data_IF_305551085637
#
_entry.id   IF_305551085637
#
_cell.length_a   1.000
_cell.length_b   1.000
_cell.length_c   1.000
_cell.angle_alpha   90.00
_cell.angle_beta   90.00
_cell.angle_gamma   90.00
#
_symmetry.space_group_name_H-M   'P 1'
#
loop_
_entity.id
_entity.type
_entity.pdbx_description
1 polymer ?
#
# COMPACT_ATOMS: atom_id res chain seq x y z
N UNK A 1 -25.48 -28.84 -21.20
CA UNK A 1 -24.92 -28.17 -20.50
C UNK A 1 -23.52 -28.50 -19.93
N UNK A 2 -22.18 -27.75 -19.96
CA UNK A 2 -20.60 -28.47 -19.13
C UNK A 2 -20.84 -28.78 -17.62
N UNK A 3 -20.35 -30.09 -17.11
CA UNK A 3 -20.23 -30.49 -15.69
C UNK A 3 -20.23 -29.30 -14.94
N UNK A 4 -20.39 -29.37 -13.55
CA UNK A 4 -20.38 -27.89 -12.78
C UNK A 4 -19.46 -28.82 -11.71
N UNK A 5 -17.52 -28.46 -11.38
CA UNK A 5 -17.15 -29.02 -10.67
C UNK A 5 -16.30 -28.04 -9.57
N UNK A 6 -17.04 -26.56 -10.24
CA UNK A 6 -16.04 -25.25 -9.55
C UNK A 6 -16.33 -24.98 -7.66
N UNK A 7 -17.75 -26.09 -7.59
CA UNK A 7 -17.77 -26.06 -5.90
C UNK A 7 -17.13 -26.85 -5.16
N UNK A 8 -16.66 -27.95 -5.98
CA UNK A 8 -15.74 -29.18 -5.37
C UNK A 8 -14.95 -28.67 -5.13
N UNK A 9 -13.88 -28.08 -6.48
CA UNK A 9 -12.73 -27.69 -6.33
C UNK A 9 -12.16 -26.49 -4.54
N UNK A 10 -13.16 -25.28 -4.98
CA UNK A 10 -13.40 -24.82 -3.75
C UNK A 10 -13.42 -25.19 -2.11
N UNK A 11 -14.18 -26.13 -2.21
CA UNK A 11 -14.43 -26.75 -1.11
C UNK A 11 -13.05 -27.33 -0.53
N UNK A 12 -12.63 -28.13 -1.79
CA UNK A 12 -11.67 -29.07 -1.47
C UNK A 12 -10.40 -28.22 -1.32
N UNK A 13 -10.20 -26.93 -1.68
CA UNK A 13 -9.25 -25.74 -1.62
C UNK A 13 -9.39 -25.70 0.07
N UNK A 14 -10.36 -25.42 0.25
CA UNK A 14 -10.37 -24.37 1.68
C UNK A 14 -10.77 -25.62 2.60
N UNK A 15 -11.21 -26.52 2.63
CA UNK A 15 -10.70 -27.71 3.61
C UNK A 15 -9.18 -28.35 3.91
N UNK A 16 -8.06 -27.76 2.83
CA UNK A 16 -7.15 -27.64 2.87
C UNK A 16 -6.48 -26.35 3.71
N UNK A 17 -7.09 -25.52 4.30
CA UNK A 17 -7.08 -24.70 4.72
C UNK A 17 -6.47 -23.42 3.59
N UNK A 18 -6.50 -23.52 2.70
CA UNK A 18 -5.34 -22.63 1.31
C UNK A 18 -6.02 -21.51 0.84
N UNK A 19 -5.73 -20.49 0.69
CA UNK A 19 -6.08 -19.66 -0.21
C UNK A 19 -6.13 -19.55 -1.36
N UNK A 20 -6.57 -18.81 -1.74
CA UNK A 20 -6.01 -18.55 -3.68
C UNK A 20 -4.48 -18.54 -3.90
N UNK A 21 -3.93 -17.19 -2.85
CA UNK A 21 -2.25 -17.68 -3.50
C UNK A 21 -1.61 -18.55 -2.97
N UNK A 22 -2.08 -19.28 -1.92
CA UNK A 22 -1.35 -20.44 -1.45
C UNK A 22 -1.57 -21.66 -2.73
N UNK A 23 -2.83 -21.89 -2.67
CA UNK A 23 -3.05 -22.78 -4.30
C UNK A 23 -2.30 -22.64 -5.35
N UNK A 24 -1.58 -21.16 -5.89
CA UNK A 24 -1.21 -20.74 -7.23
C UNK A 24 -0.12 -21.13 -6.76
N UNK A 25 0.66 -20.93 -5.57
CA UNK A 25 1.68 -21.14 -5.39
C UNK A 25 2.48 -22.82 -5.24
N UNK A 26 1.29 -23.75 -4.94
CA UNK A 26 1.74 -24.78 -4.99
C UNK A 26 1.03 -25.76 -6.07
N UNK A 27 0.52 -25.31 -7.18
CA UNK A 27 -0.15 -25.74 -8.36
C UNK A 27 1.01 -24.77 -9.54
N UNK A 28 1.22 -24.25 -9.10
CA UNK A 28 1.80 -23.04 -10.48
C UNK A 28 0.86 -22.61 -11.21
N UNK A 29 -0.46 -22.30 -10.56
CA UNK A 29 -1.63 -22.41 -11.73
C UNK A 29 -1.52 -20.77 -11.49
N UNK A 30 -1.65 -19.67 -11.81
CA UNK A 30 -2.05 -17.98 -11.14
C UNK A 30 -3.68 -18.04 -10.72
N UNK A 31 -3.78 -17.44 -9.55
CA UNK A 31 -4.94 -17.34 -8.59
C UNK A 31 -5.81 -17.02 -9.42
N UNK A 32 -5.82 -16.08 -10.53
CA UNK A 32 -7.00 -15.41 -11.18
C UNK A 32 -7.87 -16.99 -12.08
N UNK A 33 -6.41 -18.24 -12.50
CA UNK A 33 -7.28 -19.04 -13.45
C UNK A 33 -7.62 -20.10 -12.35
N UNK A 34 -7.11 -20.40 -11.12
CA UNK A 34 -7.85 -20.58 -10.17
C UNK A 34 -9.43 -20.46 -9.63
N UNK A 35 -9.69 -19.26 -9.94
CA UNK A 35 -10.75 -19.01 -9.45
C UNK A 35 -11.85 -18.83 -10.58
N UNK A 36 -11.41 -18.78 -11.47
CA UNK A 36 -12.45 -18.87 -12.91
C UNK A 36 -12.58 -20.52 -12.80
N UNK A 37 -11.91 -21.38 -12.39
CA UNK A 37 -12.31 -23.09 -12.64
C UNK A 37 -13.69 -23.19 -10.88
N UNK A 38 -12.73 -22.42 -9.96
CA UNK A 38 -13.60 -22.54 -8.70
C UNK A 38 -15.15 -21.92 -9.18
N UNK A 39 -15.65 -20.99 -10.22
CA UNK A 39 -16.51 -20.26 -10.48
C UNK A 39 -17.35 -20.81 -11.91
N UNK A 40 -16.46 -22.22 -12.58
CA UNK A 40 -16.92 -22.72 -13.34
C UNK A 40 -17.29 -21.77 -14.55
N UNK A 41 -16.28 -20.89 -14.84
CA UNK A 41 -16.42 -19.65 -15.78
C UNK A 41 -15.16 -20.59 -16.83
N UNK A 42 -15.32 -21.40 -17.35
CA UNK A 42 -14.45 -21.36 -18.53
C UNK A 42 -14.08 -20.58 -19.35
N UNK A 43 -15.30 -20.43 -19.75
CA UNK A 43 -15.28 -19.27 -21.19
C UNK A 43 -14.36 -17.85 -21.42
N UNK A 44 -14.08 -17.80 -19.90
CA UNK A 44 -13.02 -16.69 -19.53
C UNK A 44 -11.61 -16.94 -19.76
N UNK A 45 -11.41 -18.15 -19.72
CA UNK A 45 -9.94 -18.78 -20.62
C UNK A 45 -9.54 -18.24 -21.65
N UNK A 46 -9.98 -18.08 -22.41
CA UNK A 46 -9.56 -17.47 -23.55
C UNK A 46 -9.50 -18.77 -24.73
N UNK A 47 -9.06 -19.75 -24.15
CA UNK A 47 -8.30 -20.84 -24.59
C UNK A 47 -8.78 -22.50 -23.58
N UNK A 48 -9.81 -23.33 -24.23
CA UNK A 48 -10.06 -24.60 -23.25
C UNK A 48 -9.34 -25.54 -23.51
N UNK A 49 -8.02 -25.41 -24.17
CA UNK A 49 -7.06 -26.10 -24.20
C UNK A 49 -6.11 -26.21 -22.70
N UNK A 50 -5.50 -24.67 -22.46
CA UNK A 50 -5.17 -24.54 -21.28
C UNK A 50 -6.00 -24.96 -20.07
N UNK A 51 -7.23 -24.46 -20.05
CA UNK A 51 -8.68 -24.54 -19.11
C UNK A 51 -8.35 -26.28 -18.35
N UNK A 52 -8.70 -27.09 -19.43
CA UNK A 52 -8.44 -28.56 -19.49
C UNK A 52 -7.28 -29.02 -18.97
N UNK A 53 -5.89 -28.51 -18.91
CA UNK A 53 -4.50 -28.39 -18.71
C UNK A 53 -4.42 -28.33 -16.73
N UNK A 54 -5.34 -27.00 -16.65
CA UNK A 54 -5.01 -26.55 -15.50
C UNK A 54 -6.19 -27.10 -14.59
N UNK A 55 -7.31 -27.18 -15.21
CA UNK A 55 -8.22 -28.10 -14.18
C UNK A 55 -7.76 -30.24 -13.91
N UNK A 56 -6.75 -30.09 -14.49
CA UNK A 56 -6.49 -32.02 -14.64
C UNK A 56 -5.51 -31.47 -13.75
N UNK A 57 -4.46 -30.41 -13.47
CA UNK A 57 -3.24 -30.66 -12.51
C UNK A 57 -4.22 -30.03 -10.59
N UNK A 58 -4.76 -29.15 -11.24
CA UNK A 58 -5.55 -28.47 -9.99
C UNK A 58 -6.65 -29.93 -9.18
N UNK A 59 -7.18 -30.49 -10.15
CA UNK A 59 -8.35 -31.47 -9.95
C UNK A 59 -7.47 -32.47 -8.75
N UNK A 60 -5.84 -32.83 -9.71
CA UNK A 60 -5.36 -33.69 -8.93
C UNK A 60 -4.47 -33.35 -7.21
N UNK A 61 -3.84 -32.13 -7.69
CA UNK A 61 -3.53 -31.92 -6.47
C UNK A 61 -4.59 -31.96 -5.17
N UNK A 62 -5.96 -31.24 -5.57
CA UNK A 62 -7.74 -31.41 -4.57
C UNK A 62 -7.30 -32.75 -4.46
N UNK A 63 -7.14 -33.68 -5.22
CA UNK A 63 -7.58 -35.17 -4.78
C UNK A 63 -9.39 -35.39 -5.10
N UNK A 64 -10.41 -33.77 -6.59
CA UNK A 64 -11.11 -33.71 -6.78
C UNK A 64 -10.99 -34.66 -8.30
N UNK A 65 -12.39 -35.40 -8.17
CA UNK A 65 -12.83 -35.86 -9.49
C UNK A 65 -13.42 -35.27 -10.89
N UNK A 66 -12.47 -34.85 -11.65
CA UNK A 66 -12.75 -33.55 -12.74
C UNK A 66 -13.00 -34.04 -13.89
N UNK A 67 -13.07 -35.74 -13.85
CA UNK A 67 -13.05 -36.97 -15.55
C UNK A 67 -13.65 -36.77 -16.07
N UNK A 68 -15.37 -36.66 -15.88
CA UNK A 68 -16.29 -36.10 -16.66
C UNK A 68 -15.94 -34.69 -17.56
N UNK A 69 -15.77 -33.38 -16.72
CA UNK A 69 -15.55 -32.28 -17.33
C UNK A 69 -14.41 -32.19 -18.26
N UNK A 70 -13.56 -33.03 -17.84
CA UNK A 70 -11.91 -32.91 -18.25
C UNK A 70 -12.33 -33.55 -19.89
N UNK A 71 -13.17 -34.47 -20.02
CA UNK A 71 -13.85 -35.15 -21.16
C UNK A 71 -14.77 -34.42 -22.02
N UNK A 72 -15.38 -33.41 -21.33
CA UNK A 72 -16.22 -32.68 -22.17
C UNK A 72 -15.60 -31.07 -22.87
N UNK A 73 -14.64 -31.37 -21.73
CA UNK A 73 -13.37 -29.92 -22.15
C UNK A 73 -12.23 -30.24 -23.50
N UNK A 74 -12.38 -31.80 -23.61
CA UNK A 74 -11.41 -32.57 -24.45
C UNK A 74 -12.58 -32.16 -26.24
N UNK A 75 -13.51 -32.38 -26.17
CA UNK A 75 -14.56 -31.97 -27.32
C UNK A 75 -14.60 -30.81 -27.66
N UNK A 76 -14.26 -29.99 -27.16
CA UNK A 76 -14.53 -28.32 -27.17
C UNK A 76 -13.22 -28.13 -27.98
N UNK A 77 -12.16 -28.46 -27.07
CA UNK A 77 -10.67 -27.82 -27.63
C UNK A 77 -10.32 -28.69 -28.61
N UNK A 78 -11.20 -29.98 -29.21
CA UNK A 78 -10.77 -30.20 -30.26
C UNK A 78 -11.16 -29.25 -32.00
N UNK A 79 -11.88 -28.58 -31.06
CA UNK A 79 -12.37 -27.22 -32.65
C UNK A 79 -10.84 -26.16 -33.04
N UNK A 80 -10.82 -26.36 -34.06
CA UNK A 80 -9.10 -25.18 -34.43
C UNK A 80 -10.20 -24.09 -34.23
N UNK A 81 -9.43 -23.25 -32.84
CA UNK A 81 -9.87 -21.41 -32.67
C UNK A 81 -8.99 -21.00 -33.58
N UNK A 82 -9.80 -20.07 -34.65
CA UNK A 82 -9.28 -19.67 -35.88
C UNK A 82 -8.09 -19.16 -35.17
N UNK A 83 -6.43 -19.33 -35.69
CA UNK A 83 -5.37 -18.38 -34.76
C UNK A 83 -5.36 -16.44 -34.95
N UNK A 84 -6.20 -16.65 -33.60
CA UNK A 84 -6.32 -15.03 -33.07
C UNK A 84 -4.42 -15.15 -32.50
N UNK A 85 -4.35 -14.62 -33.07
CA UNK A 85 -2.61 -14.45 -32.65
C UNK A 85 -2.84 -12.30 -31.78
N UNK A 86 -3.57 -12.44 -30.96
CA UNK A 86 -3.51 -11.88 -30.32
C UNK A 86 -3.10 -12.03 -29.05
N UNK A 87 -1.92 -11.64 -28.94
CA UNK A 87 -1.09 -11.88 -27.78
C UNK A 87 -1.23 -13.35 -26.62
N UNK A 88 -0.81 -13.85 -26.65
CA UNK A 88 -0.57 -15.11 -25.97
C UNK A 88 0.65 -14.58 -24.99
N UNK A 89 1.58 -13.81 -24.89
CA UNK A 89 2.65 -13.69 -24.22
C UNK A 89 2.11 -12.34 -22.95
N UNK A 90 0.72 -12.09 -22.88
CA UNK A 90 0.29 -10.62 -22.43
C UNK A 90 -0.20 -11.27 -21.14
N UNK A 91 -0.36 -12.46 -21.14
CA UNK A 91 -1.64 -13.02 -19.93
C UNK A 91 -0.62 -13.88 -18.73
N UNK A 92 0.34 -14.43 -18.75
CA UNK A 92 1.29 -14.91 -17.99
C UNK A 92 1.95 -14.04 -16.52
N UNK A 93 2.23 -13.07 -17.60
CA UNK A 93 3.23 -12.04 -16.23
C UNK A 93 2.21 -10.81 -15.91
N UNK A 94 2.19 -10.51 -15.03
CA UNK A 94 1.38 -9.61 -14.04
C UNK A 94 1.54 -8.20 -14.99
N UNK A 95 1.75 -8.10 -15.97
CA UNK A 95 1.03 -7.03 -17.46
C UNK A 95 0.09 -6.06 -16.74
N UNK A 96 0.55 -4.70 -16.31
CA UNK A 96 -0.28 -3.42 -16.19
C UNK A 96 -1.72 -3.99 -17.27
N UNK A 97 -2.91 -4.00 -16.47
CA UNK A 97 -3.86 -4.03 -17.37
C UNK A 97 -3.78 -3.58 -18.59
N UNK A 98 -4.57 -3.82 -19.89
CA UNK A 98 -4.29 -3.47 -20.78
C UNK A 98 -5.41 -2.32 -20.90
N UNK A 99 -4.80 -1.13 -21.10
CA UNK A 99 -5.87 -0.23 -20.84
C UNK A 99 -7.09 -0.01 -21.81
N UNK A 100 -7.93 -0.68 -21.46
CA UNK A 100 -9.32 -1.05 -21.76
C UNK A 100 -9.90 0.45 -21.93
N UNK A 101 -9.78 1.02 -23.39
CA UNK A 101 -10.41 2.00 -23.81
C UNK A 101 -11.46 2.57 -22.72
N UNK A 102 -12.23 3.10 -22.12
CA UNK A 102 -13.36 3.33 -21.25
C UNK A 102 -14.32 3.63 -22.52
N UNK A 103 -15.52 2.79 -22.91
CA UNK A 103 -16.42 3.01 -23.26
C UNK A 103 -17.13 3.50 -21.94
N UNK A 104 -17.39 4.96 -22.42
CA UNK A 104 -17.75 6.12 -21.81
C UNK A 104 -19.96 5.71 -21.86
N UNK A 105 -20.30 5.27 -20.68
CA UNK A 105 -21.02 4.94 -20.40
C UNK A 105 -21.59 6.44 -19.69
N UNK A 106 -22.33 7.49 -20.15
CA UNK A 106 -22.64 8.56 -19.34
C UNK A 106 -23.79 8.55 -17.66
N UNK A 107 -23.45 8.29 -16.80
CA UNK A 107 -24.01 8.27 -15.75
C UNK A 107 -22.85 8.34 -14.45
N UNK A 108 -22.03 8.31 -14.23
CA UNK A 108 -21.09 8.78 -12.55
C UNK A 108 -20.51 10.23 -12.28
N UNK A 109 -21.14 11.17 -12.86
CA UNK A 109 -20.25 12.86 -12.14
C UNK A 109 -20.64 12.66 -10.37
N UNK A 110 -21.96 11.76 -10.15
CA UNK A 110 -22.89 11.99 -8.81
C UNK A 110 -22.07 11.51 -7.25
N UNK A 111 -20.88 10.27 -7.67
CA UNK A 111 -20.06 9.72 -6.92
C UNK A 111 -18.92 10.53 -5.71
N UNK A 112 -18.16 11.47 -6.95
CA UNK A 112 -17.01 11.75 -6.57
C UNK A 112 -17.35 13.20 -5.68
N UNK A 113 -18.51 14.07 -5.47
CA UNK A 113 -19.29 14.87 -5.06
C UNK A 113 -19.35 14.37 -3.57
N UNK A 114 -20.28 13.56 -3.45
CA UNK A 114 -20.47 12.55 -2.02
C UNK A 114 -18.88 12.18 -1.51
N UNK A 115 -18.28 11.57 -2.31
CA UNK A 115 -17.17 11.12 -1.50
C UNK A 115 -16.11 12.82 -0.54
N UNK A 116 -16.12 13.28 -1.58
CA UNK A 116 -14.98 14.85 -1.34
C UNK A 116 -15.94 15.77 -0.30
N UNK A 117 -17.61 15.66 0.40
CA UNK A 117 -18.10 15.94 1.03
C UNK A 117 -17.89 15.04 2.48
N UNK A 118 -17.56 13.88 2.18
CA UNK A 118 -17.46 13.07 3.76
C UNK A 118 -16.05 13.51 4.14
N UNK A 119 -14.97 13.17 3.24
CA UNK A 119 -13.73 13.53 3.40
C UNK A 119 -13.31 15.22 4.16
N UNK A 120 -13.91 15.75 3.90
CA UNK A 120 -13.69 17.27 4.16
C UNK A 120 -14.61 17.52 5.89
N UNK A 121 -16.08 16.87 6.12
CA UNK A 121 -16.36 16.53 7.28
C UNK A 121 -16.20 15.95 8.11
N UNK A 122 -15.26 14.96 7.67
CA UNK A 122 -14.40 13.88 8.89
C UNK A 122 -12.82 14.65 9.03
N UNK A 123 -12.11 15.43 8.01
CA UNK A 123 -11.36 15.67 8.58
C UNK A 123 -11.16 17.32 9.40
N UNK A 124 -12.35 18.30 9.18
CA UNK A 124 -12.59 19.18 10.48
C UNK A 124 -12.37 18.34 11.48
N UNK A 125 -13.42 17.32 12.10
CA UNK A 125 -13.42 16.87 13.61
C UNK A 125 -11.87 16.75 13.99
N UNK A 126 -11.08 15.76 12.97
CA UNK A 126 -10.26 15.73 13.42
C UNK A 126 -9.17 16.57 13.79
N UNK A 127 -8.76 17.51 13.14
CA UNK A 127 -7.94 18.78 13.68
C UNK A 127 -8.41 19.67 14.52
N UNK A 128 -9.81 19.72 15.06
CA UNK A 128 -9.96 20.35 15.74
C UNK A 128 -9.93 20.10 17.15
N UNK A 129 -9.87 18.61 17.14
CA UNK A 129 -9.40 17.50 18.64
C UNK A 129 -8.76 18.02 18.80
N UNK A 130 -7.76 17.53 17.97
CA UNK A 130 -5.73 17.74 18.32
C UNK A 130 -5.10 18.68 18.56
N UNK A 131 -5.92 19.89 17.90
CA UNK A 131 -5.36 21.74 18.59
C UNK A 131 -5.71 21.93 20.03
N UNK A 132 -7.10 21.05 20.29
CA UNK A 132 -7.39 21.05 21.90
C UNK A 132 -6.78 20.90 22.43
N UNK A 133 -6.06 19.62 22.19
CA UNK A 133 -5.05 18.28 23.47
C UNK A 133 -3.35 19.15 23.51
N UNK A 134 -3.26 19.91 22.44
CA UNK A 134 -1.69 20.94 22.03
C UNK A 134 -1.65 21.36 23.56
N UNK A 135 -3.09 22.45 23.70
CA UNK A 135 -3.18 23.17 24.29
C UNK A 135 -3.06 23.11 26.03
N UNK A 136 -2.98 22.11 26.52
CA UNK A 136 -3.32 22.02 28.06
C UNK A 136 -1.54 21.47 28.23
N UNK A 137 -0.54 21.33 27.38
CA UNK A 137 0.62 20.83 27.73
C UNK A 137 1.84 22.10 27.81
N UNK A 138 1.43 23.11 26.88
CA UNK A 138 1.97 24.53 26.27
C UNK A 138 1.87 25.69 27.39
N UNK A 139 2.27 25.18 28.99
CA UNK A 139 1.93 26.31 29.44
C UNK A 139 2.73 27.78 29.03
N UNK A 140 2.30 28.54 28.76
CA UNK A 140 3.10 29.72 28.43
C UNK A 140 4.14 30.17 29.50
N UNK A 141 5.23 30.22 30.19
CA UNK A 141 6.02 31.09 30.80
C UNK A 141 5.73 31.18 32.10
N UNK A 142 5.89 30.27 33.17
CA UNK A 142 6.15 30.99 34.26
C UNK A 142 7.13 32.09 34.59
N UNK A 143 6.35 33.47 34.90
CA UNK A 143 7.37 34.81 34.79
C UNK A 143 8.53 34.51 35.90
N UNK A 144 9.65 34.92 35.34
CA UNK A 144 11.05 34.42 35.76
C UNK A 144 10.95 35.10 37.19
N UNK A 145 10.98 34.04 38.14
CA UNK A 145 11.20 34.33 39.32
C UNK A 145 12.65 35.11 39.91
N UNK A 146 12.53 36.71 39.68
CA UNK A 146 13.57 37.26 40.00
C UNK A 146 13.82 37.20 41.58
N UNK A 147 15.34 36.34 41.05
CA UNK A 147 15.85 35.99 42.84
C UNK A 147 16.38 37.30 42.94
N UNK A 148 16.15 37.65 44.27
CA UNK A 148 16.61 38.84 44.66
C UNK A 148 18.06 39.14 45.09
N UNK A 149 19.11 39.89 44.32
CA UNK A 149 20.22 39.89 44.02
C UNK A 149 20.75 40.30 45.76
N UNK A 150 21.68 39.97 46.24
CA UNK A 150 22.48 40.04 47.79
C UNK A 150 22.93 41.58 47.36
N UNK A 151 22.67 42.53 48.23
CA UNK A 151 23.39 44.24 48.40
C UNK A 151 24.76 43.77 47.91
N UNK A 152 25.16 44.44 46.91
CA UNK A 152 26.80 44.91 46.86
C UNK A 152 27.46 44.89 47.76
N UNK A 153 28.66 43.88 48.09
CA UNK A 153 29.72 43.46 49.00
C UNK A 153 30.87 44.90 49.20
N UNK A 154 31.39 45.71 49.84
CA UNK A 154 31.65 46.70 50.00
C UNK A 154 33.20 46.38 48.86
N UNK A 155 33.26 47.43 47.87
CA UNK A 155 35.25 47.56 47.07
C UNK A 155 36.21 47.10 47.67
N UNK A 156 37.07 46.40 47.88
CA UNK A 156 38.43 47.01 48.42
C UNK A 156 38.79 47.76 47.78
N UNK A 157 39.07 48.52 48.80
CA UNK A 157 40.30 50.35 48.68
C UNK A 157 41.25 50.44 47.49
N UNK A 158 41.63 48.62 47.38
CA UNK A 158 43.18 49.20 46.97
C UNK A 158 43.07 48.66 45.29
N UNK A 159 41.55 48.41 44.91
CA UNK A 159 41.01 48.92 43.48
C UNK A 159 41.64 50.12 42.42
N UNK A 160 42.03 51.04 43.43
CA UNK A 160 42.64 52.42 42.85
C UNK A 160 43.71 53.04 42.56
N UNK A 161 44.44 52.14 42.89
CA UNK A 161 46.13 52.27 42.69
C UNK A 161 46.57 51.47 41.64
N UNK A 162 46.21 50.68 40.69
CA UNK A 162 46.74 50.34 39.56
C UNK A 162 46.30 50.65 38.06
N UNK A 163 45.95 51.62 38.00
CA UNK A 163 45.47 52.30 36.21
C UNK A 163 46.29 53.55 36.28
N UNK A 164 47.57 53.71 36.19
CA UNK A 164 48.10 53.90 34.90
C UNK A 164 48.40 55.42 35.10
N UNK A 165 49.31 56.26 36.04
CA UNK A 165 50.08 57.20 35.18
C UNK A 165 50.39 56.64 33.74
N UNK A 166 50.61 58.10 33.38
CA UNK A 166 51.33 57.58 31.80
C UNK A 166 52.40 57.43 31.77
N UNK A 167 53.37 56.47 30.79
CA UNK A 167 54.58 56.29 30.87
C UNK A 167 55.43 57.53 30.11
N UNK A 168 56.08 58.48 30.79
CA UNK A 168 56.35 59.76 30.47
C UNK A 168 58.38 59.32 30.23
N UNK A 169 58.76 58.38 29.35
CA UNK A 169 59.96 58.58 28.78
C UNK A 169 60.19 57.70 27.86
N UNK A 170 60.07 58.06 26.28
CA UNK A 170 60.36 57.75 25.14
C UNK A 170 60.81 59.15 23.91
N UNK A 171 61.45 60.04 24.71
CA UNK A 171 62.16 61.23 24.04
C UNK A 171 63.52 61.45 24.78
N UNK A 172 64.65 60.66 24.25
CA UNK A 172 65.90 60.91 25.16
C UNK A 172 66.80 60.43 23.63
N UNK A 173 67.33 60.76 23.27
CA UNK A 173 69.21 60.91 22.43
C UNK A 173 69.11 60.31 21.00
N UNK A 174 69.44 61.16 19.78
CA UNK A 174 69.62 62.36 20.01
C UNK A 174 70.77 62.82 18.40
N UNK A 175 70.64 63.68 18.25
CA UNK A 175 72.14 64.27 17.79
C UNK A 175 72.38 66.44 17.88
#
# INVERSE_FOLDING_TARGET
>A
MPPLVGSQLLNARLARGWTLAEAAHETRIPERQLALMEADDYAAFGNLAYARAFLKIYSRHLDVDASELLAWLALGASRPAPLRLENSNSVWHGAPPPQAKPRRGPLRPLTLALAVLTLILGGGVYSGMHLRMARLLNFPGRPASVLPQPPPEPVPLHAMEKTALPDLRSAGRGS
#
